data_IF_782424607481
#
_entry.id   IF_782424607481
#
_cell.length_a   1.000
_cell.length_b   1.000
_cell.length_c   1.000
_cell.angle_alpha   90.00
_cell.angle_beta   90.00
_cell.angle_gamma   90.00
#
_symmetry.space_group_name_H-M   'P 1'
#
loop_
_entity.id
_entity.type
_entity.pdbx_description
1 polymer ?
#
# COMPACT_ATOMS: atom_id res chain seq x y z
N UNK A 1 -5.71 -8.18 -28.44
CA UNK A 1 -5.04 -9.20 -27.59
C UNK A 1 -4.63 -8.64 -26.57
N UNK A 2 -5.40 -9.45 -25.04
CA UNK A 2 -5.14 -9.18 -24.09
C UNK A 2 -3.31 -9.41 -23.97
N UNK A 3 -2.71 -8.41 -23.41
CA UNK A 3 -1.13 -8.48 -23.01
C UNK A 3 -1.92 -9.62 -21.48
N UNK A 4 -0.77 -10.28 -21.38
CA UNK A 4 -0.71 -11.06 -20.13
C UNK A 4 0.27 -10.41 -19.56
N UNK A 5 -0.26 -10.00 -18.39
CA UNK A 5 1.06 -9.50 -17.47
C UNK A 5 1.44 -10.20 -16.64
N UNK A 6 2.79 -10.33 -16.73
CA UNK A 6 3.66 -11.05 -15.97
C UNK A 6 4.20 -10.41 -14.52
N UNK A 7 4.04 -10.65 -13.55
CA UNK A 7 4.53 -10.11 -12.44
C UNK A 7 6.12 -10.75 -12.23
N UNK A 8 6.63 -9.89 -11.57
CA UNK A 8 8.21 -10.25 -11.18
C UNK A 8 8.14 -10.99 -10.58
N UNK A 9 9.55 -11.93 -10.55
CA UNK A 9 9.83 -12.96 -9.10
C UNK A 9 11.07 -12.38 -8.08
N UNK A 10 11.61 -11.18 -8.66
CA UNK A 10 12.23 -10.45 -7.75
C UNK A 10 12.16 -8.99 -8.00
N UNK A 11 13.06 -8.26 -7.55
CA UNK A 11 13.43 -6.75 -7.98
C UNK A 11 14.77 -6.14 -7.55
N UNK A 12 15.12 -5.37 -8.50
CA UNK A 12 16.20 -4.80 -8.21
C UNK A 12 16.58 -4.01 -7.07
N UNK A 13 17.51 -4.67 -6.34
CA UNK A 13 17.95 -3.68 -5.23
C UNK A 13 16.96 -4.22 -3.81
N UNK A 14 15.97 -5.59 -4.03
CA UNK A 14 15.30 -5.35 -2.72
C UNK A 14 15.60 -6.71 -2.40
N UNK A 15 15.80 -7.01 -1.01
CA UNK A 15 15.66 -8.00 -0.44
C UNK A 15 14.91 -8.83 -0.32
N UNK A 16 15.06 -10.00 -0.99
CA UNK A 16 13.26 -11.27 -0.79
C UNK A 16 13.12 -11.69 0.58
N UNK A 17 12.72 -11.90 0.75
CA UNK A 17 11.62 -12.39 2.37
C UNK A 17 10.84 -13.44 2.06
N UNK A 18 10.32 -13.88 0.92
CA UNK A 18 9.56 -15.12 0.30
C UNK A 18 9.46 -15.15 -1.05
N UNK A 19 9.07 -16.05 -1.70
CA UNK A 19 8.68 -16.33 -3.00
C UNK A 19 7.71 -16.51 -3.43
N UNK A 20 6.81 -17.32 -2.78
CA UNK A 20 5.38 -17.52 -2.98
C UNK A 20 4.48 -17.30 -1.46
N UNK A 21 3.92 -16.35 -1.35
CA UNK A 21 3.72 -14.89 -2.14
C UNK A 21 5.29 -14.68 -2.23
N UNK A 22 5.13 -13.62 -3.37
CA UNK A 22 6.47 -12.47 -3.24
C UNK A 22 6.45 -11.90 -1.95
N UNK A 23 7.40 -11.90 -1.00
CA UNK A 23 7.49 -10.58 -0.43
C UNK A 23 9.09 -10.17 -0.53
N UNK A 24 9.07 -8.61 -0.79
CA UNK A 24 10.31 -8.34 -1.18
C UNK A 24 10.28 -6.97 -0.33
N UNK A 25 11.28 -6.66 -0.30
CA UNK A 25 11.87 -5.36 0.83
C UNK A 25 13.01 -4.62 0.08
N UNK A 26 12.55 -3.13 0.37
CA UNK A 26 13.73 -2.37 -0.56
C UNK A 26 13.65 -1.07 0.47
N UNK A 27 15.40 -1.01 0.61
CA UNK A 27 15.18 0.20 1.05
C UNK A 27 15.48 1.96 0.29
N UNK A 28 15.09 2.76 0.99
CA UNK A 28 15.79 4.26 0.53
C UNK A 28 14.77 4.49 -0.76
N UNK A 29 13.93 4.04 -1.28
CA UNK A 29 12.72 4.08 -2.66
C UNK A 29 12.44 5.23 -2.26
N UNK A 30 11.82 6.32 -1.24
CA UNK A 30 11.64 7.69 -1.06
C UNK A 30 12.41 8.10 0.10
N UNK A 31 12.97 9.59 -0.32
CA UNK A 31 13.63 10.37 0.41
C UNK A 31 13.16 10.56 1.87
N UNK A 32 13.71 11.01 2.71
CA UNK A 32 13.48 11.63 4.18
C UNK A 32 12.41 12.93 3.66
N UNK A 33 12.82 13.62 2.76
CA UNK A 33 12.06 15.22 2.60
C UNK A 33 10.61 14.50 2.00
N UNK A 34 10.79 13.45 0.90
CA UNK A 34 9.26 12.73 0.34
C UNK A 34 8.36 12.53 1.35
N UNK A 35 9.25 11.52 2.22
CA UNK A 35 8.11 11.14 3.57
C UNK A 35 7.74 12.40 3.85
N UNK A 36 8.26 13.47 4.51
CA UNK A 36 7.70 14.61 5.39
C UNK A 36 6.60 15.13 4.44
N UNK A 37 6.82 15.64 3.21
CA UNK A 37 5.95 15.94 2.35
C UNK A 37 4.77 15.51 2.22
N UNK A 38 5.21 13.91 2.18
CA UNK A 38 3.53 12.95 2.07
C UNK A 38 2.91 13.04 3.25
N UNK A 39 3.38 13.27 4.37
CA UNK A 39 3.07 13.85 5.98
C UNK A 39 2.04 14.58 5.74
N UNK A 40 2.73 16.15 5.37
CA UNK A 40 1.97 17.31 5.50
C UNK A 40 0.99 17.26 4.53
N UNK A 41 1.19 17.15 3.21
CA UNK A 41 0.01 16.98 2.39
C UNK A 41 -0.93 16.12 2.59
N UNK A 42 -0.96 15.41 3.56
CA UNK A 42 -2.34 14.19 3.42
C UNK A 42 -3.24 14.91 5.35
N UNK A 43 -2.00 15.13 6.55
CA UNK A 43 -2.30 15.13 7.60
C UNK A 43 -3.42 16.14 7.53
N UNK A 44 -4.09 17.12 7.20
CA UNK A 44 -5.50 18.12 7.00
C UNK A 44 -6.52 17.67 7.00
N UNK A 45 -5.95 16.14 6.15
CA UNK A 45 -7.25 15.27 5.47
C UNK A 45 -7.18 13.96 5.65
N UNK A 46 -6.43 13.66 6.95
CA UNK A 46 -6.74 12.35 7.36
C UNK A 46 -8.03 12.04 7.94
N UNK A 47 -8.84 11.30 7.97
CA UNK A 47 -10.05 10.45 8.26
C UNK A 47 -9.52 8.88 8.70
N UNK A 48 -10.61 8.68 10.12
CA UNK A 48 -10.94 7.41 10.12
C UNK A 48 -11.01 6.70 9.48
N UNK A 49 -10.48 5.48 9.04
CA UNK A 49 -10.26 4.69 7.98
C UNK A 49 -11.62 3.72 8.16
N UNK A 50 -12.25 3.32 7.11
CA UNK A 50 -13.14 2.08 7.09
C UNK A 50 -13.28 0.77 5.85
N UNK A 51 -13.77 0.30 5.99
CA UNK A 51 -13.53 -1.41 4.93
C UNK A 51 -15.17 -0.77 4.03
N UNK A 52 -15.26 -1.22 2.93
CA UNK A 52 -16.15 -1.50 2.00
C UNK A 52 -17.33 -2.33 2.40
N UNK A 53 -18.27 -2.41 2.86
CA UNK A 53 -19.10 -3.72 2.59
C UNK A 53 -20.12 -3.49 1.91
N UNK A 54 -21.23 -4.49 1.89
CA UNK A 54 -22.20 -4.67 1.07
C UNK A 54 -22.78 -3.06 0.50
N UNK A 55 -23.44 -3.09 2.07
CA UNK A 55 -24.31 -1.83 2.28
C UNK A 55 -23.65 -0.23 2.26
N UNK A 56 -22.27 -0.04 1.78
CA UNK A 56 -21.18 0.97 1.86
C UNK A 56 -20.35 0.71 2.48
N UNK A 57 -19.60 2.30 2.72
CA UNK A 57 -18.03 2.49 3.75
C UNK A 57 -18.62 2.46 4.96
N UNK A 58 -17.97 1.84 6.23
CA UNK A 58 -18.17 1.97 7.40
C UNK A 58 -17.15 1.77 8.36
N UNK A 59 -16.80 2.35 8.87
CA UNK A 59 -16.07 2.35 9.95
C UNK A 59 -15.62 0.40 10.63
N UNK A 60 -14.87 -0.09 10.99
CA UNK A 60 -14.62 -1.52 11.14
C UNK A 60 -13.48 -1.29 12.22
N UNK A 61 -13.37 -2.24 13.67
CA UNK A 61 -12.82 -2.63 14.10
C UNK A 61 -11.73 -3.41 14.05
N UNK A 62 -11.37 -4.22 13.37
CA UNK A 62 -10.26 -4.48 12.40
C UNK A 62 -9.41 -3.69 11.38
N UNK A 63 -10.15 -2.07 11.77
CA UNK A 63 -9.23 -1.19 10.77
C UNK A 63 -9.20 0.22 11.33
N UNK A 64 -8.54 0.19 12.56
CA UNK A 64 -8.30 1.52 13.75
C UNK A 64 -7.42 2.24 13.12
N UNK A 65 -6.85 2.25 12.25
CA UNK A 65 -5.99 3.37 11.70
C UNK A 65 -6.93 4.74 10.86
N UNK A 66 -6.28 5.53 10.54
CA UNK A 66 -7.33 6.65 9.59
C UNK A 66 -6.50 7.01 8.15
N UNK A 67 -6.65 7.37 7.38
CA UNK A 67 -6.31 7.88 5.82
C UNK A 67 -6.97 8.57 5.00
N UNK A 68 -6.04 9.02 4.02
CA UNK A 68 -6.13 9.98 3.10
C UNK A 68 -5.87 9.66 1.58
N UNK A 69 -6.23 9.82 0.49
CA UNK A 69 -6.18 9.13 -0.88
C UNK A 69 -5.78 10.56 -1.30
N UNK A 70 -4.48 10.35 -2.31
CA UNK A 70 -3.51 11.42 -2.80
C UNK A 70 -3.67 10.87 -4.36
N UNK A 71 -4.56 11.81 -5.21
CA UNK A 71 -4.11 11.45 -6.87
C UNK A 71 -2.99 11.92 -6.99
N UNK A 72 -2.50 10.52 -8.28
CA UNK A 72 -0.90 10.93 -8.95
C UNK A 72 -1.17 12.18 -10.27
N UNK A 73 -2.30 12.99 -10.30
CA UNK A 73 -2.07 14.25 -10.88
C UNK A 73 -2.98 15.11 -10.04
N UNK A 74 -2.64 15.34 -8.36
CA UNK A 74 -2.93 16.49 -8.03
C UNK A 74 -1.71 17.44 -7.67
N UNK A 75 -0.39 16.45 -7.88
CA UNK A 75 0.60 17.04 -7.02
C UNK A 75 1.68 16.63 -7.96
N UNK A 76 3.07 17.26 -8.13
CA UNK A 76 4.18 16.95 -9.29
C UNK A 76 4.66 15.50 -8.21
N UNK A 77 5.49 16.21 -7.33
CA UNK A 77 5.64 15.49 -6.15
C UNK A 77 5.12 13.91 -5.96
N UNK A 78 3.97 13.92 -5.90
CA UNK A 78 3.29 12.74 -5.50
C UNK A 78 3.23 11.78 -6.91
N UNK A 79 3.19 12.43 -7.59
CA UNK A 79 3.39 11.85 -9.50
C UNK A 79 4.47 11.32 -9.33
N UNK A 80 5.96 12.07 -9.16
CA UNK A 80 6.89 11.86 -9.33
C UNK A 80 7.58 10.54 -8.66
N UNK A 81 6.41 10.38 -7.54
CA UNK A 81 7.13 9.26 -5.97
C UNK A 81 6.48 7.76 -6.97
N UNK A 82 4.90 8.17 -6.93
CA UNK A 82 4.00 6.97 -8.21
C UNK A 82 4.33 6.62 -9.03
N UNK A 83 5.43 7.25 -10.03
CA UNK A 83 5.77 6.89 -11.15
C UNK A 83 7.49 6.15 -10.88
N UNK A 84 7.65 6.51 -9.67
CA UNK A 84 9.16 5.85 -9.73
C UNK A 84 8.54 4.37 -8.90
N UNK A 85 7.86 4.46 -7.76
CA UNK A 85 6.98 3.00 -7.86
C UNK A 85 6.59 1.87 -8.40
N UNK A 86 6.18 3.09 -9.50
CA UNK A 86 5.81 1.71 -10.68
C UNK A 86 6.83 1.06 -11.33
N UNK A 87 7.66 2.67 -11.66
CA UNK A 87 8.91 1.45 -12.39
C UNK A 87 9.73 0.69 -11.45
N UNK A 88 9.86 0.85 -10.46
CA UNK A 88 10.17 -0.57 -9.85
C UNK A 88 9.43 -1.81 -9.67
N UNK A 89 8.25 -1.78 -9.33
CA UNK A 89 7.43 -2.36 -9.34
C UNK A 89 7.28 -3.41 -11.08
N UNK A 90 7.27 -2.34 -11.94
CA UNK A 90 7.52 -2.44 -13.37
C UNK A 90 5.75 -3.02 -14.07
N UNK A 91 5.24 -2.15 -13.91
CA UNK A 91 3.65 -1.81 -13.93
C UNK A 91 3.49 -0.31 -14.29
N UNK A 92 2.66 -0.04 -15.39
CA UNK A 92 2.24 1.21 -16.09
C UNK A 92 1.42 2.15 -14.40
N UNK A 93 1.90 3.33 -13.95
CA UNK A 93 1.44 4.02 -13.23
C UNK A 93 -0.50 4.45 -13.56
N UNK A 94 -0.83 4.22 -14.40
CA UNK A 94 -2.09 4.55 -14.79
C UNK A 94 -2.83 3.16 -14.41
N UNK A 95 -2.50 2.05 -13.60
CA UNK A 95 -2.87 0.56 -12.97
C UNK A 95 -3.19 0.80 -11.86
N UNK A 96 -1.97 1.81 -11.46
CA UNK A 96 -2.58 1.75 -9.54
C UNK A 96 -3.44 2.86 -9.36
N UNK A 97 -3.90 1.97 -8.21
CA UNK A 97 -4.97 2.96 -7.06
C UNK A 97 -4.30 3.82 -7.20
N UNK A 98 -5.04 5.74 -6.26
CA UNK A 98 -4.74 6.62 -5.98
C UNK A 98 -3.65 6.57 -4.61
N UNK A 99 -2.63 6.87 -4.36
CA UNK A 99 -1.91 6.67 -3.37
C UNK A 99 -2.60 6.74 -2.03
N UNK A 100 -2.59 6.14 -0.92
CA UNK A 100 -3.43 5.80 0.18
C UNK A 100 -2.06 6.22 1.24
N UNK A 101 -2.41 7.63 2.11
CA UNK A 101 -1.55 7.94 3.14
C UNK A 101 -2.01 7.30 4.34
N UNK A 102 -1.52 6.50 5.08
CA UNK A 102 -2.21 5.33 6.45
C UNK A 102 -1.79 5.86 7.32
N UNK A 103 -2.70 6.74 8.56
CA UNK A 103 -1.82 6.94 10.14
C UNK A 103 -2.35 5.90 11.46
N UNK A 104 -1.43 5.59 12.09
CA UNK A 104 -2.02 4.77 13.30
C UNK A 104 -1.27 5.53 14.13
N UNK A 105 -2.16 5.77 15.14
CA UNK A 105 -1.68 6.44 16.51
C UNK A 105 -1.76 5.09 17.32
N UNK A 106 -1.26 5.42 18.43
CA UNK A 106 -1.05 4.25 19.67
C UNK A 106 -2.01 3.70 19.57
N UNK A 107 -1.74 2.40 19.38
CA UNK A 107 -2.90 0.95 19.83
C UNK A 107 -3.95 0.85 18.75
N UNK A 108 -3.47 1.45 17.44
CA UNK A 108 -4.13 1.61 16.23
C UNK A 108 -3.70 0.37 15.43
N UNK A 109 -4.22 -0.26 14.63
CA UNK A 109 -3.81 -1.40 13.91
C UNK A 109 -4.74 -1.51 12.67
N UNK A 110 -3.88 -1.96 11.48
CA UNK A 110 -4.93 -3.25 10.75
C UNK A 110 -4.51 -4.58 10.71
N UNK A 111 -5.76 -5.38 11.37
CA UNK A 111 -5.58 -6.98 11.28
C UNK A 111 -5.43 -7.72 9.90
N UNK A 112 -4.60 -9.01 10.31
CA UNK A 112 -4.72 -9.48 9.10
C UNK A 112 -5.25 -9.55 8.11
N UNK A 113 -5.33 -9.10 6.92
CA UNK A 113 -6.43 -9.28 5.63
C UNK A 113 -5.68 -9.86 4.37
N UNK A 114 -6.27 -9.80 3.23
CA UNK A 114 -5.39 -9.76 1.87
C UNK A 114 -6.43 -8.45 1.06
N UNK A 115 -5.06 -7.85 0.74
CA UNK A 115 -5.21 -6.97 -0.66
C UNK A 115 -6.17 -7.23 -1.48
N UNK A 116 -5.91 -8.50 -1.99
CA UNK A 116 -6.86 -8.58 -3.11
C UNK A 116 -8.19 -9.14 -3.12
N UNK A 117 -9.01 -8.46 -4.14
CA UNK A 117 -10.43 -8.77 -4.10
C UNK A 117 -10.57 -10.17 -3.55
N UNK A 118 -12.05 -9.96 -3.01
CA UNK A 118 -12.23 -11.40 -3.02
C UNK A 118 -13.39 -11.71 -4.35
N UNK A 119 -13.38 -12.37 -5.31
CA UNK A 119 -13.94 -12.20 -6.64
C UNK A 119 -15.28 -13.35 -6.39
N UNK A 120 -15.37 -14.14 -5.14
CA UNK A 120 -16.47 -15.27 -5.07
C UNK A 120 -17.60 -14.24 -4.08
N UNK A 121 -17.61 -13.22 -3.79
CA UNK A 121 -18.39 -12.13 -3.54
C UNK A 121 -18.83 -11.08 -3.99
N UNK A 122 -19.93 -10.63 -3.95
CA UNK A 122 -20.51 -9.35 -5.63
C UNK A 122 -19.78 -8.05 -5.06
N UNK A 123 -19.42 -8.03 -3.62
CA UNK A 123 -18.87 -6.74 -3.44
C UNK A 123 -16.87 -6.89 -4.24
N UNK A 124 -16.08 -8.15 -4.11
CA UNK A 124 -15.04 -8.35 -4.70
C UNK A 124 -14.87 -7.83 -6.09
N UNK A 125 -16.24 -8.48 -6.80
CA UNK A 125 -17.04 -8.79 -8.18
C UNK A 125 -16.76 -6.52 -8.38
N UNK A 126 -17.57 -6.02 -7.53
CA UNK A 126 -17.84 -5.19 -7.87
C UNK A 126 -16.78 -4.29 -7.63
N UNK A 127 -15.83 -4.03 -6.97
CA UNK A 127 -14.47 -3.75 -6.89
C UNK A 127 -13.59 -3.60 -7.83
N UNK A 128 -13.47 -4.99 -8.51
CA UNK A 128 -12.53 -5.47 -9.37
C UNK A 128 -13.44 -4.56 -11.08
N UNK A 129 -14.30 -4.69 -10.88
CA UNK A 129 -15.14 -3.85 -12.21
C UNK A 129 -14.41 -2.86 -12.81
N UNK A 130 -13.88 -1.49 -12.31
CA UNK A 130 -12.77 -0.28 -12.52
C UNK A 130 -11.25 -0.94 -13.01
N UNK A 131 -10.35 -1.88 -12.35
CA UNK A 131 -9.44 -2.00 -12.46
C UNK A 131 -8.99 -3.39 -12.59
N UNK A 132 -9.59 -4.12 -12.93
CA UNK A 132 -9.43 -5.70 -12.61
C UNK A 132 -8.86 -6.12 -11.03
N UNK A 133 -8.48 -7.34 -10.56
CA UNK A 133 -7.65 -7.76 -9.55
C UNK A 133 -6.28 -6.87 -9.02
N UNK A 134 -6.34 -6.62 -8.09
CA UNK A 134 -5.20 -6.11 -6.98
C UNK A 134 -4.00 -7.09 -7.06
N UNK A 135 -2.84 -6.92 -7.99
CA UNK A 135 -1.60 -7.96 -8.10
C UNK A 135 -0.83 -7.80 -6.99
N UNK A 136 0.15 -6.58 -7.04
CA UNK A 136 1.26 -5.23 -6.23
C UNK A 136 0.36 -5.37 -5.06
N UNK A 137 0.64 -5.39 -3.53
CA UNK A 137 0.77 -4.17 -2.79
C UNK A 137 2.35 -3.30 -2.94
N UNK A 138 2.49 -1.75 -2.68
CA UNK A 138 3.66 -1.00 -2.78
C UNK A 138 3.62 -0.39 -1.29
N UNK A 139 3.80 -1.21 -0.10
CA UNK A 139 3.34 -0.33 1.19
C UNK A 139 4.81 0.40 1.52
N UNK A 140 5.06 1.62 1.40
CA UNK A 140 6.25 2.71 2.09
C UNK A 140 5.83 3.38 3.41
N UNK A 141 6.72 3.12 4.31
CA UNK A 141 7.22 3.32 5.39
C UNK A 141 7.38 4.80 5.23
N UNK A 142 6.86 6.00 5.86
CA UNK A 142 6.63 7.69 5.85
C UNK A 142 7.87 8.23 6.99
N UNK A 143 7.75 7.39 8.42
CA UNK A 143 8.28 7.84 9.46
C UNK A 143 9.37 6.66 10.40
N UNK A 144 10.05 6.88 11.19
CA UNK A 144 10.53 6.08 12.25
C UNK A 144 9.65 6.07 13.48
N UNK A 145 9.04 4.86 14.20
CA UNK A 145 8.27 4.70 14.74
C UNK A 145 9.25 4.17 16.70
N UNK A 146 9.04 4.47 17.79
CA UNK A 146 9.56 3.72 18.75
C UNK A 146 9.77 2.56 19.45
N UNK A 147 7.80 2.19 18.83
CA UNK A 147 7.36 0.55 18.92
C UNK A 147 6.28 0.71 17.92
N UNK A 148 6.39 -0.66 17.94
CA UNK A 148 5.24 -1.28 16.65
C UNK A 148 5.38 -0.78 15.02
N UNK A 149 4.49 -0.51 14.52
CA UNK A 149 4.16 0.27 13.37
C UNK A 149 4.57 -1.36 12.04
N UNK A 150 5.21 -2.27 12.08
CA UNK A 150 5.90 -3.50 11.15
C UNK A 150 4.72 -3.76 10.94
N UNK A 151 5.08 -4.32 9.34
CA UNK A 151 4.28 -5.06 8.35
C UNK A 151 4.45 -6.15 8.83
N UNK A 152 3.31 -7.32 9.34
CA UNK A 152 3.12 -8.69 9.57
C UNK A 152 2.79 -9.20 8.64
N UNK A 153 3.45 -10.80 8.20
CA UNK A 153 3.03 -11.54 7.26
C UNK A 153 2.66 -13.11 8.67
N UNK A 154 1.96 -12.84 9.33
CA UNK A 154 1.69 -13.94 10.02
C UNK A 154 1.38 -15.52 9.26
N UNK A 155 1.18 -15.78 8.33
CA UNK A 155 1.30 -17.10 7.52
C UNK A 155 2.22 -17.41 6.90
N UNK A 156 3.64 -16.58 6.80
CA UNK A 156 4.83 -16.73 6.90
C UNK A 156 6.25 -16.50 7.86
N UNK A 157 5.27 -15.83 8.94
CA UNK A 157 5.98 -15.44 10.30
C UNK A 157 7.41 -14.31 9.51
N UNK A 158 6.94 -14.16 9.03
CA UNK A 158 7.80 -12.65 8.53
C UNK A 158 7.18 -11.52 9.50
N UNK A 159 8.11 -10.59 9.57
CA UNK A 159 7.78 -9.48 10.11
C UNK A 159 9.03 -7.80 9.60
N UNK A 160 8.18 -7.16 9.19
CA UNK A 160 9.65 -6.33 8.13
C UNK A 160 8.99 -5.08 9.16
N UNK A 161 10.07 -4.36 9.66
CA UNK A 161 10.20 -3.03 10.56
C UNK A 161 10.06 -1.77 9.47
N UNK A 162 9.05 -0.88 10.33
CA UNK A 162 9.15 0.39 9.75
C UNK A 162 10.37 1.14 9.74
N UNK A 163 10.61 1.58 8.86
CA UNK A 163 11.83 2.41 8.54
C UNK A 163 11.47 3.79 7.15
N UNK A 164 11.71 4.69 7.59
CA UNK A 164 11.55 5.87 6.56
C UNK A 164 11.98 5.81 5.53
N UNK A 165 10.97 5.60 3.99
CA UNK A 165 11.80 5.23 2.82
C UNK A 165 11.72 3.63 2.56
N UNK A 166 11.33 3.02 3.31
CA UNK A 166 11.44 1.12 3.15
C UNK A 166 10.03 1.05 2.43
N UNK A 167 10.12 0.49 1.53
CA UNK A 167 8.82 0.00 0.64
C UNK A 167 8.98 -1.93 0.74
N UNK A 168 8.01 -2.22 1.08
CA UNK A 168 7.44 -3.90 0.72
C UNK A 168 6.66 -3.96 -0.15
#
# INVERSE_FOLDING_TARGET
>A
MSETIQLKSTYEGAEVYATDPLVAVRSNVISPIECAYLIELAKPHIKRAGVVLDDGYKPSEGRTGSNHWLRFDEDDVVHSIGKRIADIVGLPLENAESMQIIHYGPEQEYRPHFDAFNLTLPRGQKAAQWGGQRLVTALVYLNKVEGGGATQFPKLGITVPASPGRMV
#
